data_IF_519837199696
#
_entry.id   IF_519837199696
#
_cell.length_a   1.000
_cell.length_b   1.000
_cell.length_c   1.000
_cell.angle_alpha   90.00
_cell.angle_beta   90.00
_cell.angle_gamma   90.00
#
_symmetry.space_group_name_H-M   'P 1'
#
loop_
_entity.id
_entity.type
_entity.pdbx_description
1 polymer ?
#
# COMPACT_ATOMS: atom_id res chain seq x y z
N UNK A 1 8.97 9.22 23.62
CA UNK A 1 8.78 10.44 23.94
C UNK A 1 7.75 10.88 23.42
N UNK A 2 6.71 11.10 24.82
CA UNK A 2 5.18 11.62 24.77
C UNK A 2 5.38 13.17 24.13
N UNK A 3 3.92 13.76 23.69
CA UNK A 3 3.27 14.61 23.95
C UNK A 3 2.38 15.47 22.85
N UNK A 4 1.15 15.47 22.99
CA UNK A 4 0.04 15.89 22.85
C UNK A 4 -0.25 17.07 21.53
N UNK A 5 -1.00 16.88 20.70
CA UNK A 5 -2.52 17.54 20.55
C UNK A 5 -2.56 19.24 20.31
N UNK A 6 -2.98 19.40 19.57
CA UNK A 6 -3.16 20.94 18.98
C UNK A 6 -3.98 20.84 18.43
N UNK A 7 -5.40 21.37 19.33
CA UNK A 7 -6.51 22.67 18.89
C UNK A 7 -6.93 22.84 18.00
N UNK A 8 -8.29 22.42 18.21
CA UNK A 8 -9.27 22.70 16.80
C UNK A 8 -10.24 23.39 17.74
N UNK A 9 -9.58 24.95 18.23
CA UNK A 9 -10.66 25.80 18.66
C UNK A 9 -10.74 26.80 17.86
N UNK A 10 -12.03 26.78 17.38
CA UNK A 10 -11.99 28.35 16.61
C UNK A 10 -13.57 27.95 15.90
N UNK A 11 -14.31 27.75 15.46
CA UNK A 11 -15.87 27.47 15.32
C UNK A 11 -16.82 27.11 16.37
N UNK A 12 -17.11 27.71 17.50
CA UNK A 12 -18.22 27.72 17.91
C UNK A 12 -18.98 28.80 18.25
N UNK A 13 -18.42 30.19 18.06
CA UNK A 13 -18.60 31.53 18.53
C UNK A 13 -20.15 32.17 17.47
N UNK A 14 -20.74 31.66 16.94
CA UNK A 14 -21.13 32.54 15.96
C UNK A 14 -22.67 31.88 15.66
N UNK A 15 -23.06 31.39 16.46
CA UNK A 15 -24.52 30.67 16.58
C UNK A 15 -25.77 30.98 17.65
N UNK A 16 -25.49 32.37 18.50
CA UNK A 16 -26.29 32.74 19.67
C UNK A 16 -26.75 34.43 19.25
N UNK A 17 -27.70 34.21 18.40
CA UNK A 17 -28.54 35.69 18.60
C UNK A 17 -29.67 35.89 17.57
N UNK A 18 -30.49 35.09 18.26
CA UNK A 18 -31.76 35.58 17.41
C UNK A 18 -32.99 35.43 18.87
N UNK A 19 -34.29 36.71 18.51
CA UNK A 19 -34.71 36.61 20.09
C UNK A 19 -36.22 35.75 20.02
N UNK A 20 -36.59 35.52 20.85
CA UNK A 20 -37.75 34.78 21.39
C UNK A 20 -39.07 34.90 21.10
N UNK A 21 -39.46 34.11 20.11
CA UNK A 21 -41.22 34.56 19.67
C UNK A 21 -42.13 32.94 19.97
N UNK A 22 -42.54 33.18 21.17
CA UNK A 22 -43.60 32.47 21.35
C UNK A 22 -44.52 31.56 20.24
N UNK A 23 -44.23 30.24 20.32
CA UNK A 23 -45.62 29.33 19.46
C UNK A 23 -45.06 28.01 19.86
N UNK A 24 -46.16 27.71 20.71
CA UNK A 24 -45.77 26.08 21.29
C UNK A 24 -46.63 24.68 20.55
N UNK A 25 -45.80 25.09 19.45
CA UNK A 25 -45.68 23.49 18.33
C UNK A 25 -44.65 23.54 17.58
N UNK A 26 -43.35 23.52 17.94
CA UNK A 26 -41.98 23.26 17.65
C UNK A 26 -41.09 22.81 18.01
N UNK A 27 -41.79 22.13 19.24
CA UNK A 27 -40.85 21.49 20.60
C UNK A 27 -39.81 20.16 20.11
N UNK A 28 -40.69 19.33 18.97
CA UNK A 28 -39.84 17.74 19.00
C UNK A 28 -39.13 18.49 17.74
N UNK A 29 -39.52 19.04 16.80
CA UNK A 29 -38.80 18.72 15.74
C UNK A 29 -37.27 19.52 15.79
N UNK A 30 -36.74 20.28 16.76
CA UNK A 30 -35.47 20.95 17.00
C UNK A 30 -34.34 19.92 18.04
N UNK A 31 -34.55 19.24 18.89
CA UNK A 31 -34.37 18.44 19.79
C UNK A 31 -33.60 17.39 19.25
N UNK A 32 -34.24 16.65 17.59
CA UNK A 32 -33.78 15.87 16.61
C UNK A 32 -32.54 16.31 15.54
N UNK A 33 -32.66 17.59 15.30
CA UNK A 33 -31.54 18.29 14.75
C UNK A 33 -30.11 18.12 15.52
N UNK A 34 -30.30 18.42 16.59
CA UNK A 34 -29.29 18.86 17.42
C UNK A 34 -28.70 17.26 18.02
N UNK A 35 -28.96 16.81 17.69
CA UNK A 35 -28.47 15.05 18.24
C UNK A 35 -28.04 14.62 17.07
N UNK A 36 -28.45 14.64 15.90
CA UNK A 36 -27.89 13.58 14.56
C UNK A 36 -26.61 14.41 14.42
N UNK A 37 -25.91 15.91 14.33
CA UNK A 37 -25.20 16.62 14.51
C UNK A 37 -23.78 16.03 14.72
N UNK A 38 -24.38 15.26 16.40
CA UNK A 38 -23.25 14.83 17.37
C UNK A 38 -22.57 13.18 17.04
N UNK A 39 -23.30 12.47 16.02
CA UNK A 39 -23.41 11.37 15.54
C UNK A 39 -22.78 11.04 14.15
N UNK A 40 -22.97 11.97 13.79
CA UNK A 40 -21.59 12.00 12.35
C UNK A 40 -20.10 12.40 12.55
N UNK A 41 -19.59 12.47 13.64
CA UNK A 41 -18.28 12.65 13.72
C UNK A 41 -17.25 11.74 14.51
N UNK A 42 -17.88 10.26 14.87
CA UNK A 42 -17.25 9.30 15.42
C UNK A 42 -16.85 8.60 14.04
N UNK A 43 -15.92 8.92 12.87
CA UNK A 43 -15.51 8.42 12.05
C UNK A 43 -14.07 7.78 12.45
N UNK A 44 -14.20 6.46 12.44
CA UNK A 44 -12.61 5.85 13.31
C UNK A 44 -11.32 6.26 12.11
N UNK A 45 -10.69 6.97 13.04
CA UNK A 45 -9.17 7.26 12.64
C UNK A 45 -9.03 5.98 11.99
N UNK A 46 -8.44 5.78 10.44
CA UNK A 46 -8.08 4.54 10.30
C UNK A 46 -6.65 5.04 10.56
N UNK A 47 -5.67 4.29 11.66
CA UNK A 47 -4.47 4.43 11.83
C UNK A 47 -3.78 3.32 11.08
N UNK A 48 -3.39 4.02 9.54
CA UNK A 48 -2.23 3.01 8.75
C UNK A 48 -1.29 2.12 9.27
N UNK A 49 -0.87 1.27 9.35
CA UNK A 49 0.00 0.61 10.27
C UNK A 49 1.29 0.42 9.03
N UNK A 50 2.13 1.20 9.19
CA UNK A 50 3.67 0.83 8.90
C UNK A 50 4.11 -0.92 8.73
N UNK A 51 4.23 -1.27 7.63
CA UNK A 51 4.46 -3.17 8.16
C UNK A 51 5.84 -2.90 9.01
N UNK A 52 5.24 -4.11 9.28
CA UNK A 52 6.56 -4.12 11.37
C UNK A 52 7.95 -5.09 10.44
N UNK A 53 8.50 -4.84 9.98
CA UNK A 53 10.27 -5.57 9.92
C UNK A 53 10.90 -6.20 10.84
N UNK A 54 10.16 -5.83 12.12
CA UNK A 54 11.05 -6.58 13.14
C UNK A 54 10.00 -8.14 13.23
N UNK A 55 8.74 -7.68 13.13
CA UNK A 55 8.29 -9.21 13.09
C UNK A 55 7.83 -9.75 11.82
N UNK A 56 7.86 -9.08 10.80
CA UNK A 56 7.76 -9.67 9.58
C UNK A 56 8.42 -10.89 9.22
N UNK A 57 8.00 -12.71 8.94
CA UNK A 57 8.85 -13.68 8.85
C UNK A 57 9.18 -13.22 7.58
N UNK A 58 10.72 -13.14 7.41
CA UNK A 58 11.14 -13.42 5.83
C UNK A 58 10.26 -14.33 5.17
N UNK A 59 10.08 -15.07 5.05
CA UNK A 59 9.03 -16.25 4.01
C UNK A 59 7.79 -15.95 4.49
N UNK A 60 6.51 -16.14 3.22
CA UNK A 60 5.50 -16.39 3.50
C UNK A 60 4.74 -17.84 2.04
N UNK A 61 4.55 -18.66 2.68
CA UNK A 61 3.85 -19.43 1.56
C UNK A 61 2.85 -18.41 0.94
N UNK A 62 2.82 -18.47 -0.43
CA UNK A 62 1.30 -18.27 -1.45
C UNK A 62 0.54 -19.22 -1.48
N UNK A 63 -0.90 -18.74 -1.98
CA UNK A 63 -1.44 -19.57 -2.36
C UNK A 63 -1.68 -20.80 -3.15
N UNK A 64 -0.31 -20.56 -4.29
CA UNK A 64 -0.18 -21.42 -5.41
C UNK A 64 1.14 -22.40 -4.58
N UNK A 65 1.53 -22.69 -3.22
CA UNK A 65 2.27 -23.39 -2.22
C UNK A 65 3.67 -22.93 -2.60
N UNK A 66 3.99 -22.10 -3.69
CA UNK A 66 5.62 -21.61 -3.45
C UNK A 66 5.48 -20.09 -2.48
N UNK A 67 7.01 -20.05 -1.96
CA UNK A 67 7.46 -19.27 -0.74
C UNK A 67 8.13 -17.75 -1.13
N UNK A 68 7.30 -16.95 -0.84
CA UNK A 68 7.82 -15.59 -1.24
C UNK A 68 8.72 -15.27 -0.54
N UNK A 69 9.81 -14.29 -0.47
CA UNK A 69 10.72 -13.52 0.23
C UNK A 69 10.05 -12.40 0.55
N UNK A 70 8.59 -12.34 1.07
CA UNK A 70 7.73 -10.98 1.73
C UNK A 70 8.97 -10.40 2.26
N UNK A 71 9.93 -10.44 3.30
CA UNK A 71 10.75 -9.29 3.75
C UNK A 71 12.03 -8.35 2.65
N UNK A 72 11.91 -9.35 1.61
CA UNK A 72 12.66 -8.61 0.36
C UNK A 72 11.77 -7.65 -0.12
N UNK A 73 10.34 -8.10 -0.09
CA UNK A 73 9.94 -7.29 -1.18
C UNK A 73 9.27 -6.10 -0.36
N UNK A 74 9.19 -6.24 0.88
CA UNK A 74 7.84 -4.89 1.76
C UNK A 74 9.04 -4.46 2.62
N UNK A 75 10.02 -5.06 3.21
CA UNK A 75 11.41 -4.20 4.02
C UNK A 75 11.91 -3.91 3.49
N UNK A 76 12.98 -4.69 2.05
CA UNK A 76 14.35 -4.78 1.54
C UNK A 76 15.26 -5.05 2.83
N UNK A 77 16.46 -5.43 1.80
CA UNK A 77 17.59 -6.25 2.91
C UNK A 77 18.61 -5.42 2.26
N UNK A 78 19.95 -5.39 3.57
CA UNK A 78 20.83 -4.99 3.67
C UNK A 78 21.86 -6.72 3.56
N UNK A 79 22.89 -6.28 3.00
CA UNK A 79 23.37 -7.32 2.21
C UNK A 79 24.65 -7.24 1.47
N UNK A 80 25.85 -7.35 1.65
CA UNK A 80 26.81 -7.63 1.03
C UNK A 80 27.26 -5.47 0.85
N UNK A 81 27.23 -5.18 1.51
CA UNK A 81 27.58 -3.58 1.54
C UNK A 81 26.16 -2.65 0.81
N UNK A 82 25.06 -3.25 0.61
CA UNK A 82 23.99 -2.90 -0.69
C UNK A 82 22.75 -3.10 -0.28
N UNK A 83 22.29 -2.08 -0.38
CA UNK A 83 20.86 -1.95 -0.17
C UNK A 83 20.15 -3.47 -1.06
N UNK A 84 18.94 -3.98 -1.43
CA UNK A 84 18.19 -5.05 -2.19
C UNK A 84 16.91 -5.03 -1.83
N UNK A 85 16.21 -5.31 -3.08
CA UNK A 85 14.58 -5.30 -2.54
C UNK A 85 13.74 -4.12 -2.55
N UNK A 86 12.98 -4.03 -1.68
CA UNK A 86 11.85 -3.23 -1.42
C UNK A 86 11.26 -2.38 -2.34
N UNK A 87 9.99 -3.12 -2.97
CA UNK A 87 9.55 -3.25 -3.74
C UNK A 87 7.52 -2.60 -3.68
N UNK A 88 7.59 -2.32 -2.18
CA UNK A 88 6.31 -2.00 -1.74
C UNK A 88 6.38 -1.18 -0.34
N UNK A 89 5.51 -0.18 -0.47
CA UNK A 89 5.26 0.81 0.93
C UNK A 89 3.91 0.84 0.99
N UNK A 90 2.90 -0.22 1.56
CA UNK A 90 1.71 0.20 1.49
C UNK A 90 1.02 1.44 2.29
N UNK A 91 0.32 2.26 1.66
CA UNK A 91 -0.44 3.39 1.98
C UNK A 91 0.76 4.05 1.73
N UNK A 92 1.66 4.43 1.09
CA UNK A 92 3.02 4.99 1.23
C UNK A 92 4.16 5.17 2.26
N UNK A 93 3.31 4.24 2.89
CA UNK A 93 4.60 4.39 4.70
C UNK A 93 5.97 3.71 4.31
N UNK A 94 6.87 4.32 4.49
CA UNK A 94 8.02 2.87 4.31
C UNK A 94 8.41 2.40 6.01
N UNK A 95 8.78 1.02 5.62
CA UNK A 95 9.15 0.47 6.69
C UNK A 95 10.26 0.95 7.34
N UNK A 96 10.61 0.96 8.84
CA UNK A 96 11.58 1.39 9.43
C UNK A 96 13.05 0.61 9.48
N UNK A 97 12.94 0.26 8.33
CA UNK A 97 14.35 -0.31 7.82
C UNK A 97 14.73 0.51 6.64
N UNK A 98 13.88 1.68 5.85
CA UNK A 98 14.21 2.23 5.05
C UNK A 98 14.26 3.69 5.77
N UNK A 99 15.09 4.42 5.77
CA UNK A 99 15.55 5.38 5.88
C UNK A 99 15.26 6.70 5.20
N UNK A 100 15.22 6.04 3.74
CA UNK A 100 14.62 7.55 3.02
C UNK A 100 14.06 6.91 1.14
N UNK A 101 13.05 7.40 1.34
CA UNK A 101 12.51 7.02 -0.36
C UNK A 101 12.39 8.53 -1.15
N UNK A 102 12.64 8.81 -2.76
CA UNK A 102 12.76 9.62 -3.49
C UNK A 102 11.96 9.09 -4.37
N UNK A 103 11.30 9.61 -5.00
CA UNK A 103 10.14 9.20 -6.13
C UNK A 103 11.17 9.66 -7.26
N UNK A 104 11.02 8.86 -8.16
CA UNK A 104 11.94 9.00 -9.44
C UNK A 104 10.84 9.20 -10.82
N UNK A 105 10.22 8.42 -10.54
CA UNK A 105 8.79 8.59 -11.63
C UNK A 105 7.98 8.15 -10.83
N UNK A 106 6.76 9.28 -11.97
CA UNK A 106 5.89 9.20 -11.17
C UNK A 106 4.54 7.94 -11.30
N UNK A 107 3.66 7.98 -10.97
CA UNK A 107 2.74 6.84 -10.91
C UNK A 107 1.47 6.64 -12.10
N UNK A 108 1.93 5.44 -12.98
CA UNK A 108 1.22 5.29 -14.13
C UNK A 108 -0.11 5.61 -14.17
N UNK A 109 -0.95 4.90 -15.24
CA UNK A 109 -2.22 3.84 -15.25
C UNK A 109 -2.81 3.22 -14.37
N UNK A 110 -1.91 2.53 -13.99
CA UNK A 110 -1.95 1.19 -13.23
C UNK A 110 -1.36 1.24 -11.65
N UNK A 111 -1.21 2.76 -11.28
CA UNK A 111 -0.77 3.05 -9.87
C UNK A 111 0.87 2.64 -9.58
N UNK A 112 1.43 1.75 -10.98
CA UNK A 112 3.20 1.60 -10.37
C UNK A 112 3.47 2.93 -10.61
N UNK A 113 5.17 3.18 -9.40
CA UNK A 113 6.25 3.97 -9.67
C UNK A 113 7.31 3.39 -9.40
N UNK A 114 8.24 4.58 -9.88
CA UNK A 114 9.55 4.26 -9.67
C UNK A 114 10.17 5.44 -8.64
N UNK A 115 11.04 4.08 -7.98
CA UNK A 115 11.38 5.47 -6.80
C UNK A 115 12.97 4.45 -6.33
N UNK A 116 14.46 5.82 -5.87
CA UNK A 116 15.59 5.27 -5.23
C UNK A 116 14.94 5.78 -3.72
N UNK A 117 15.83 4.32 -3.09
CA UNK A 117 15.57 4.26 -1.30
C UNK A 117 16.56 4.05 -1.10
N UNK A 118 17.24 4.64 0.45
CA UNK A 118 18.02 4.13 1.23
C UNK A 118 18.07 3.22 2.49
N UNK A 119 18.45 2.31 2.57
CA UNK A 119 18.25 1.45 3.77
C UNK A 119 19.03 1.92 5.37
N UNK A 120 18.29 1.64 6.36
CA UNK A 120 18.83 2.37 7.58
C UNK A 120 20.40 1.87 8.03
N UNK A 121 20.99 0.64 7.95
CA UNK A 121 22.17 0.10 7.87
C UNK A 121 23.51 1.34 7.32
N UNK A 122 22.69 1.68 6.21
CA UNK A 122 23.93 2.77 5.89
C UNK A 122 23.16 4.09 4.47
N UNK A 123 22.47 4.91 5.15
CA UNK A 123 22.00 6.10 4.33
C UNK A 123 22.81 6.42 3.41
N UNK A 124 23.80 6.43 3.20
CA UNK A 124 24.68 7.14 1.65
C UNK A 124 24.62 5.80 0.77
N UNK A 125 23.87 4.43 0.46
CA UNK A 125 24.31 4.10 -0.30
C UNK A 125 22.45 3.43 -0.70
N UNK A 126 22.14 3.98 -2.03
CA UNK A 126 20.89 3.83 -2.18
C UNK A 126 20.18 3.08 -3.46
N UNK A 127 19.22 2.53 -3.53
CA UNK A 127 18.86 1.25 -4.75
C UNK A 127 17.48 2.00 -5.23
N UNK A 128 17.55 1.64 -6.92
CA UNK A 128 16.79 1.86 -7.41
C UNK A 128 15.68 0.32 -7.41
N UNK A 129 14.03 1.02 -7.32
CA UNK A 129 12.67 0.03 -7.51
C UNK A 129 12.10 0.48 -8.40
N UNK A 130 11.34 -0.27 -8.82
CA UNK A 130 9.59 0.21 -8.97
C UNK A 130 8.98 -0.35 -8.51
N UNK A 131 7.76 0.03 -7.82
CA UNK A 131 6.66 -0.22 -6.63
C UNK A 131 5.52 -0.75 -6.52
N UNK A 132 4.72 -1.42 -6.17
CA UNK A 132 3.85 -1.63 -6.32
C UNK A 132 2.72 -0.41 -5.87
N UNK A 133 1.16 -0.32 -6.51
CA UNK A 133 0.38 0.69 -6.03
C UNK A 133 0.57 0.99 -4.53
N UNK A 134 0.85 2.36 -3.77
CA UNK A 134 0.41 2.46 -2.41
C UNK A 134 -0.98 2.15 -1.78
N UNK A 135 -2.34 1.97 -2.66
CA UNK A 135 -3.22 2.08 -2.36
C UNK A 135 -3.42 0.40 -1.86
N UNK A 136 -2.25 -0.60 -2.35
CA UNK A 136 -2.67 -1.91 -2.14
C UNK A 136 -2.19 -2.67 -0.79
N UNK A 137 -2.88 -3.20 -0.05
CA UNK A 137 -2.29 -4.32 1.29
C UNK A 137 -1.40 -4.95 0.88
N UNK A 138 -0.22 -5.37 1.77
CA UNK A 138 -0.09 -6.61 1.71
C UNK A 138 -0.33 -7.86 0.90
N UNK A 139 -2.00 -8.09 1.67
CA UNK A 139 -2.54 -9.15 1.10
C UNK A 139 -3.06 -9.24 -0.14
N UNK A 140 -3.31 -8.38 -0.88
CA UNK A 140 -3.69 -8.02 -2.36
C UNK A 140 -2.27 -8.20 -3.13
N UNK A 141 -1.44 -7.89 -2.76
CA UNK A 141 0.18 -7.93 -3.13
C UNK A 141 0.78 -9.41 -3.00
N UNK A 142 0.41 -10.18 -1.77
CA UNK A 142 0.60 -11.30 -2.00
C UNK A 142 0.19 -12.26 -2.64
N UNK A 143 -1.48 -11.90 -3.26
CA UNK A 143 -2.21 -12.55 -4.01
C UNK A 143 -1.87 -12.34 -5.51
N UNK A 144 -1.84 -11.19 -6.05
CA UNK A 144 -1.29 -10.73 -7.42
C UNK A 144 0.25 -11.28 -7.32
N UNK A 145 1.20 -11.67 -6.70
CA UNK A 145 2.39 -12.49 -7.28
C UNK A 145 2.39 -13.82 -6.96
N UNK A 146 1.01 -14.40 -6.29
CA UNK A 146 0.45 -16.16 -6.31
C UNK A 146 0.36 -16.31 -7.62
N UNK A 147 -0.69 -15.34 -7.90
CA UNK A 147 -1.44 -15.66 -9.46
C UNK A 147 -0.22 -15.33 -10.80
N UNK A 148 0.80 -14.07 -10.14
CA UNK A 148 1.73 -14.01 -11.34
C UNK A 148 2.12 -15.09 -11.87
N UNK A 149 2.69 -15.93 -10.26
CA UNK A 149 4.06 -16.75 -10.36
C UNK A 149 3.11 -18.16 -10.47
N UNK A 150 2.03 -18.78 -10.87
CA UNK A 150 1.06 -19.98 -11.03
C UNK A 150 0.38 -19.74 -12.56
N UNK A 151 0.54 -18.66 -13.24
CA UNK A 151 0.58 -19.09 -14.82
C UNK A 151 1.61 -17.96 -15.42
N UNK A 152 2.68 -18.43 -15.98
CA UNK A 152 3.60 -17.65 -16.90
C UNK A 152 4.00 -18.31 -17.78
N UNK A 153 3.09 -17.71 -19.17
CA UNK A 153 4.35 -17.53 -20.05
C UNK A 153 3.67 -16.00 -21.07
N UNK A 154 3.89 -15.24 -19.97
CA UNK A 154 3.45 -13.95 -20.31
C UNK A 154 5.15 -13.53 -20.37
N UNK A 155 5.61 -13.18 -22.31
CA UNK A 155 7.03 -12.45 -22.75
C UNK A 155 6.62 -10.98 -21.35
N UNK A 156 7.67 -10.91 -20.98
CA UNK A 156 8.19 -10.15 -19.56
C UNK A 156 7.96 -8.94 -21.00
N UNK A 157 8.05 -7.82 -20.95
CA UNK A 157 7.83 -6.50 -20.98
C UNK A 157 9.50 -6.06 -21.98
N UNK A 158 9.22 -5.44 -22.88
CA UNK A 158 10.75 -5.04 -23.35
C UNK A 158 11.28 -4.23 -22.25
N UNK A 159 12.82 -4.38 -22.25
CA UNK A 159 13.81 -3.99 -21.50
C UNK A 159 13.87 -4.41 -20.32
N UNK A 160 12.63 -5.49 -19.23
CA UNK A 160 12.74 -6.41 -18.55
C UNK A 160 14.14 -7.27 -18.26
N UNK A 161 14.78 -7.31 -16.96
CA UNK A 161 15.94 -7.93 -16.86
C UNK A 161 15.90 -9.42 -17.49
N UNK A 162 16.77 -10.19 -18.18
CA UNK A 162 16.82 -11.47 -18.96
C UNK A 162 16.33 -12.86 -17.89
N UNK A 163 16.75 -12.29 -16.20
CA UNK A 163 16.56 -13.52 -15.03
C UNK A 163 15.17 -13.52 -14.65
N UNK A 164 14.35 -12.70 -15.29
CA UNK A 164 12.72 -12.48 -14.25
C UNK A 164 12.11 -13.78 -15.32
N UNK A 165 10.84 -14.41 -14.69
CA UNK A 165 9.63 -14.32 -15.24
C UNK A 165 8.49 -13.64 -15.30
N UNK A 166 7.55 -13.76 -16.01
CA UNK A 166 6.52 -12.66 -15.86
C UNK A 166 5.14 -12.84 -15.78
N UNK A 167 4.30 -12.60 -15.13
CA UNK A 167 2.72 -12.92 -15.05
C UNK A 167 2.08 -11.69 -14.79
N UNK A 168 1.03 -11.93 -15.17
CA UNK A 168 -0.08 -10.64 -15.02
C UNK A 168 -0.45 -10.32 -13.43
N UNK A 169 -0.87 -9.44 -13.13
CA UNK A 169 -1.48 -9.17 -11.38
C UNK A 169 -2.33 -9.76 -11.13
N UNK A 170 -3.51 -9.98 -12.16
CA UNK A 170 -4.85 -10.84 -11.40
C UNK A 170 -5.34 -11.18 -12.39
N UNK A 171 -6.09 -12.20 -12.40
CA UNK A 171 -7.19 -13.16 -14.18
C UNK A 171 -7.66 -12.01 -14.77
N UNK A 172 -7.82 -12.24 -15.64
CA UNK A 172 -9.17 -11.44 -16.99
C UNK A 172 -10.17 -11.36 -16.59
N UNK A 173 -11.13 -10.40 -16.89
CA UNK A 173 -11.90 -9.38 -16.38
C UNK A 173 -13.83 -10.15 -16.19
N UNK A 174 -13.73 -12.01 -16.34
CA UNK A 174 -14.49 -12.32 -16.33
C UNK A 174 -15.00 -13.05 -14.95
N UNK A 175 -14.33 -12.60 -13.84
CA UNK A 175 -14.60 -12.67 -12.59
C UNK A 175 -14.49 -11.39 -11.36
N UNK A 176 -15.97 -11.22 -10.96
CA UNK A 176 -16.10 -9.93 -9.64
C UNK A 176 -14.88 -10.25 -9.39
N UNK A 177 -13.64 -9.68 -9.34
CA UNK A 177 -12.54 -9.74 -8.45
C UNK A 177 -11.90 -8.38 -8.11
N UNK A 178 -12.54 -7.37 -7.98
CA UNK A 178 -11.60 -5.90 -7.80
C UNK A 178 -11.25 -5.65 -6.44
N UNK A 179 -11.10 -6.40 -5.63
CA UNK A 179 -11.11 -6.21 -4.01
C UNK A 179 -10.10 -7.03 -3.55
N UNK A 180 -9.53 -8.00 -4.38
CA UNK A 180 -8.69 -9.38 -3.98
C UNK A 180 -7.51 -9.24 -4.49
N UNK A 181 -7.19 -8.90 -5.72
CA UNK A 181 -5.63 -8.41 -6.08
C UNK A 181 -5.56 -6.86 -6.09
N UNK A 182 -4.08 -6.60 -6.20
CA UNK A 182 -3.75 -5.49 -6.12
C UNK A 182 -3.78 -4.79 -7.41
N UNK A 183 -4.81 -3.91 -7.72
CA UNK A 183 -5.30 -3.01 -9.08
C UNK A 183 -5.38 -1.47 -8.86
N UNK A 184 -5.12 -0.87 -9.57
CA UNK A 184 -5.77 0.47 -9.86
C UNK A 184 -7.10 0.70 -11.09
N UNK A 185 -7.96 0.95 -10.64
CA UNK A 185 -9.31 1.58 -11.37
C UNK A 185 -9.57 0.54 -12.46
N UNK A 186 -9.24 -0.95 -12.07
CA UNK A 186 -9.26 -1.77 -12.97
C UNK A 186 -8.46 -2.10 -14.07
N UNK A 187 -7.31 -1.57 -14.29
CA UNK A 187 -5.84 -2.05 -14.92
C UNK A 187 -4.97 -2.92 -14.63
N UNK A 188 -4.83 -3.48 -15.33
CA UNK A 188 -3.79 -4.80 -15.33
C UNK A 188 -2.27 -3.98 -15.31
N UNK A 189 -1.31 -4.74 -14.81
CA UNK A 189 -0.05 -4.64 -14.87
C UNK A 189 1.11 -6.13 -14.63
N UNK A 190 1.90 -5.76 -15.43
CA UNK A 190 3.25 -7.19 -15.07
C UNK A 190 3.94 -7.09 -13.98
N UNK A 191 3.90 -8.35 -13.19
CA UNK A 191 4.74 -8.77 -12.15
C UNK A 191 5.92 -9.62 -12.32
N UNK A 192 6.66 -8.49 -12.68
CA UNK A 192 8.41 -9.44 -12.69
C UNK A 192 8.84 -10.18 -11.49
N UNK A 193 9.26 -11.81 -11.56
CA UNK A 193 9.98 -12.23 -10.61
C UNK A 193 11.27 -13.22 -10.76
N UNK A 194 12.04 -13.75 -9.69
CA UNK A 194 13.16 -14.47 -9.77
C UNK A 194 12.18 -15.53 -9.70
N UNK A 195 12.96 -16.71 -10.98
CA UNK A 195 12.55 -18.17 -10.86
C UNK A 195 12.95 -18.87 -9.72
N UNK A 196 11.53 -19.10 -9.34
CA UNK A 196 11.80 -20.23 -8.16
C UNK A 196 12.71 -20.94 -7.73
N UNK A 197 13.41 -20.97 -6.96
CA UNK A 197 14.70 -22.30 -6.60
C UNK A 197 14.14 -23.03 -5.66
N UNK A 198 14.11 -24.16 -5.43
CA UNK A 198 13.71 -25.21 -4.10
C UNK A 198 12.24 -24.59 -3.69
N UNK A 199 11.46 -24.05 -4.64
CA UNK A 199 10.38 -23.77 -4.34
C UNK A 199 10.27 -21.93 -3.49
N UNK A 200 11.35 -21.91 -3.43
CA UNK A 200 11.41 -20.41 -2.75
C UNK A 200 11.71 -19.27 -3.94
N UNK A 201 10.81 -17.91 -4.15
CA UNK A 201 10.92 -16.79 -5.01
C UNK A 201 11.68 -15.89 -4.20
N UNK A 202 12.81 -15.28 -4.21
CA UNK A 202 13.47 -14.36 -3.92
C UNK A 202 13.13 -13.00 -3.75
N UNK A 203 12.25 -12.80 -4.84
CA UNK A 203 11.86 -10.87 -4.87
C UNK A 203 10.50 -11.19 -6.39
N UNK A 204 9.72 -10.30 -6.03
CA UNK A 204 9.12 -9.88 -7.08
C UNK A 204 8.44 -8.54 -7.12
N UNK A 205 8.44 -7.96 -7.84
CA UNK A 205 7.69 -6.25 -8.53
C UNK A 205 7.44 -6.39 -9.54
N UNK A 206 6.60 -4.79 -9.31
CA UNK A 206 6.05 -4.39 -10.49
C UNK A 206 6.57 -4.40 -11.94
N UNK A 207 6.51 -4.52 -12.83
CA UNK A 207 7.12 -3.92 -14.20
C UNK A 207 6.65 -2.09 -14.68
N UNK A 208 7.51 -1.48 -14.40
CA UNK A 208 7.39 -0.20 -15.01
C UNK A 208 7.04 -0.13 -16.47
N UNK A 209 6.10 0.36 -17.16
CA UNK A 209 6.01 0.51 -18.79
C UNK A 209 5.69 1.68 -18.67
#
# INVERSE_FOLDING_TARGET
>A
MQFYLITVVYTFYLLTSLPEGRNMHHSTIRYLLKSIVCLFMLSPLTVSAQVDCSTLPRWVTLENGLRLNQYHVFCGEWHNNRPKGFHSRPEGINPATVSQFIVQSPANAAGIYTGRWTHQSNPSKNKFSSMFPDHCTVTQILKSISHATAGSESNCPAGSPDWIRCGLNKPAANVEQPLHYCSKDGNFFTIGFAPAKQGGINTAFPIFE
#
